data_IF_655242216124
#
_entry.id   IF_655242216124
#
_cell.length_a   1.000
_cell.length_b   1.000
_cell.length_c   1.000
_cell.angle_alpha   90.00
_cell.angle_beta   90.00
_cell.angle_gamma   90.00
#
_symmetry.space_group_name_H-M   'P 1'
#
loop_
_entity.id
_entity.type
_entity.pdbx_description
1 polymer ?
#
# COMPACT_ATOMS: atom_id res chain seq x y z
N UNK A 1 18.59 -0.33 -10.55
CA UNK A 1 17.42 -0.53 -9.89
C UNK A 1 15.73 -0.24 -10.28
N UNK A 2 15.57 -0.64 -10.74
CA UNK A 2 14.08 -0.90 -11.53
C UNK A 2 13.00 -1.08 -10.10
N UNK A 3 12.29 -0.28 -9.60
CA UNK A 3 11.42 -0.24 -8.95
C UNK A 3 9.87 -0.19 -9.72
N UNK A 4 9.52 -1.58 -10.01
CA UNK A 4 8.35 -1.85 -10.27
C UNK A 4 6.99 -1.56 -10.00
N UNK A 5 6.86 -0.31 -9.95
CA UNK A 5 5.26 0.16 -9.71
C UNK A 5 4.19 -0.57 -10.52
N UNK A 6 4.29 -1.43 -10.06
CA UNK A 6 2.72 -2.81 -11.17
C UNK A 6 1.89 -1.78 -10.91
N UNK A 7 1.37 -0.86 -11.73
CA UNK A 7 -0.04 0.18 -11.64
C UNK A 7 -1.49 -0.82 -11.82
N UNK A 8 -1.35 -2.41 -11.73
CA UNK A 8 -2.61 -3.01 -11.43
C UNK A 8 -2.64 -3.41 -10.02
N UNK A 9 -3.68 -2.93 -9.72
CA UNK A 9 -3.85 -3.32 -8.11
C UNK A 9 -4.07 -5.02 -8.39
N UNK A 10 -3.42 -5.48 -8.04
CA UNK A 10 -3.64 -7.21 -7.98
C UNK A 10 -4.57 -7.78 -7.50
N UNK A 11 -5.20 -6.95 -6.62
CA UNK A 11 -6.55 -7.42 -5.73
C UNK A 11 -7.42 -6.93 -5.98
N UNK A 12 -8.62 -7.52 -6.56
CA UNK A 12 -9.93 -6.83 -6.83
C UNK A 12 -11.15 -7.22 -5.70
N UNK A 13 -12.03 -6.23 -5.50
CA UNK A 13 -13.12 -6.33 -4.51
C UNK A 13 -13.41 -7.65 -4.44
N UNK A 14 -13.93 -8.34 -5.62
CA UNK A 14 -14.09 -10.02 -5.83
C UNK A 14 -13.01 -10.81 -5.16
N UNK A 15 -11.70 -10.62 -5.09
CA UNK A 15 -10.64 -11.41 -4.65
C UNK A 15 -10.62 -11.25 -3.51
N UNK A 16 -10.75 -9.57 -2.97
CA UNK A 16 -10.85 -9.27 -1.58
C UNK A 16 -12.40 -9.98 -0.42
N UNK A 17 -12.86 -10.13 -0.99
CA UNK A 17 -14.37 -11.04 -0.38
C UNK A 17 -13.60 -12.57 -0.51
N UNK A 18 -13.18 -12.91 -1.01
CA UNK A 18 -12.45 -14.72 -1.23
C UNK A 18 -11.57 -14.41 0.19
N UNK A 19 -10.37 -13.48 -0.18
CA UNK A 19 -9.37 -13.59 1.19
C UNK A 19 -10.15 -13.63 2.64
N UNK A 20 -11.17 -12.06 2.92
CA UNK A 20 -12.00 -12.31 3.87
C UNK A 20 -11.83 -13.04 4.44
N UNK A 21 -13.16 -14.07 3.68
CA UNK A 21 -14.04 -14.53 3.99
C UNK A 21 -13.22 -16.15 4.73
N UNK A 22 -11.82 -16.34 3.75
CA UNK A 22 -10.96 -17.70 4.71
C UNK A 22 -10.24 -17.29 5.72
N UNK A 23 -10.97 -16.12 6.30
CA UNK A 23 -9.73 -15.42 7.50
C UNK A 23 -11.45 -15.30 8.81
N UNK A 24 -12.59 -15.60 7.85
CA UNK A 24 -13.98 -15.58 9.09
C UNK A 24 -14.57 -13.90 8.81
N UNK A 25 -14.26 -13.17 7.79
CA UNK A 25 -14.50 -11.95 8.10
C UNK A 25 -15.88 -12.07 6.89
N UNK A 26 -16.94 -12.12 6.79
CA UNK A 26 -17.62 -11.73 5.52
C UNK A 26 -18.18 -10.31 5.56
N UNK A 27 -17.89 -9.76 4.07
CA UNK A 27 -18.04 -8.26 3.57
C UNK A 27 -19.01 -8.87 2.05
N UNK A 28 -19.76 -7.68 1.99
CA UNK A 28 -20.08 -7.50 0.93
C UNK A 28 -19.24 -6.94 -0.58
N UNK A 29 -19.80 -6.75 -1.78
CA UNK A 29 -18.78 -6.92 -2.95
C UNK A 29 -18.06 -4.76 -2.50
N UNK A 30 -18.71 -4.56 -1.90
CA UNK A 30 -19.04 -2.91 -2.01
C UNK A 30 -17.84 -2.51 -0.30
N UNK A 31 -18.27 -3.10 0.75
CA UNK A 31 -17.58 -2.87 1.53
C UNK A 31 -16.10 -3.61 1.27
N UNK A 32 -15.95 -4.48 0.71
CA UNK A 32 -14.64 -4.86 0.12
C UNK A 32 -13.71 -3.94 -0.66
N UNK A 33 -14.30 -3.00 -1.68
CA UNK A 33 -14.24 -1.86 -2.28
C UNK A 33 -13.90 -1.08 -0.77
N UNK A 34 -14.75 -0.62 -0.09
CA UNK A 34 -14.13 0.52 0.86
C UNK A 34 -12.83 0.14 1.64
N UNK A 35 -12.86 -1.43 1.62
CA UNK A 35 -11.59 -1.67 2.31
C UNK A 35 -9.80 -1.56 1.53
N UNK A 36 -10.64 -2.09 0.45
CA UNK A 36 -9.27 -2.31 -0.11
C UNK A 36 -8.57 -0.62 -0.82
N UNK A 37 -9.85 0.22 -0.68
CA UNK A 37 -9.46 1.49 -1.14
C UNK A 37 -8.63 2.33 0.21
N UNK A 38 -8.91 1.84 1.18
CA UNK A 38 -8.36 2.24 2.42
C UNK A 38 -6.82 1.49 2.46
N UNK A 39 -6.71 0.19 2.43
CA UNK A 39 -5.55 -0.69 2.28
C UNK A 39 -4.54 0.09 1.01
N UNK A 40 -5.08 0.36 -0.31
CA UNK A 40 -4.04 0.92 -1.26
C UNK A 40 -3.93 2.72 -0.45
N UNK A 41 -4.42 3.36 0.11
CA UNK A 41 -4.18 4.34 0.13
C UNK A 41 -3.13 4.51 1.47
N UNK A 42 -3.60 3.63 2.68
CA UNK A 42 -2.64 3.42 3.44
C UNK A 42 -1.07 2.82 3.75
N UNK A 43 -1.09 1.64 2.57
CA UNK A 43 0.13 1.23 1.45
C UNK A 43 0.87 2.33 0.79
N UNK A 44 0.03 2.95 0.32
CA UNK A 44 0.84 4.52 -0.56
C UNK A 44 1.36 5.44 0.81
N UNK A 45 0.58 5.73 1.35
CA UNK A 45 1.14 6.39 2.48
C UNK A 45 2.56 6.09 3.40
N UNK A 46 2.27 4.41 3.74
CA UNK A 46 3.68 3.80 4.77
C UNK A 46 5.06 4.29 3.59
N UNK A 47 4.90 4.05 2.73
CA UNK A 47 5.74 3.64 1.22
C UNK A 47 6.57 5.25 1.22
N UNK A 48 5.56 6.43 0.70
CA UNK A 48 5.87 7.91 1.04
C UNK A 48 6.62 8.32 2.31
N UNK A 49 6.40 7.87 3.26
CA UNK A 49 6.62 8.22 4.69
C UNK A 49 7.85 7.64 4.76
N UNK A 50 8.57 6.17 4.02
CA UNK A 50 9.73 5.81 4.48
C UNK A 50 10.77 6.27 3.33
N UNK A 51 10.21 6.69 2.10
CA UNK A 51 11.20 7.32 1.16
C UNK A 51 11.43 8.74 1.53
N UNK A 52 10.76 9.50 2.35
CA UNK A 52 11.03 11.04 2.62
C UNK A 52 11.91 10.62 3.85
N UNK A 53 11.95 9.60 4.73
CA UNK A 53 12.77 9.73 5.73
C UNK A 53 14.08 9.15 5.36
N UNK A 54 14.15 8.53 4.33
CA UNK A 54 15.66 8.04 3.31
C UNK A 54 16.17 9.38 2.84
N UNK A 55 15.27 9.97 1.83
CA UNK A 55 15.61 11.38 1.45
C UNK A 55 16.36 12.06 2.34
N UNK A 56 15.48 12.58 3.80
CA UNK A 56 15.86 13.21 4.46
C UNK A 56 17.36 13.20 5.35
N UNK A 57 17.98 11.37 5.45
CA UNK A 57 19.18 11.39 5.82
C UNK A 57 20.06 11.03 5.04
N UNK A 58 19.70 10.82 3.72
CA UNK A 58 20.75 11.30 2.83
C UNK A 58 21.57 12.58 2.63
N UNK A 59 20.43 13.98 2.56
CA UNK A 59 20.54 15.42 2.41
C UNK A 59 21.68 15.39 3.71
N UNK A 60 20.90 15.22 4.66
CA UNK A 60 22.00 15.48 6.42
C UNK A 60 23.49 14.42 6.07
N UNK A 61 22.97 13.75 5.75
CA UNK A 61 24.66 13.49 5.44
C UNK A 61 25.87 13.91 4.66
N UNK A 62 25.34 13.90 3.36
CA UNK A 62 25.76 15.71 2.27
C UNK A 62 26.09 16.27 3.08
N UNK A 63 25.77 16.91 4.05
CA UNK A 63 26.19 18.62 4.60
C UNK A 63 27.02 18.67 5.32
N UNK A 64 27.48 17.13 6.30
CA UNK A 64 28.49 16.94 7.21
C UNK A 64 30.07 16.96 6.71
N UNK A 65 29.61 16.39 5.33
CA UNK A 65 31.38 16.61 4.56
C UNK A 65 31.20 17.83 3.71
#
# INVERSE_FOLDING_TARGET
>A
MQIIYSTKHNITSAKAVEILAKHGTKVTLEEAQIILDFMYKFGKLAIETELNALEIKFKKQSKVL
#
